data_IF_797946582228
#
_entry.id   IF_797946582228
#
_cell.length_a   1.000
_cell.length_b   1.000
_cell.length_c   1.000
_cell.angle_alpha   90.00
_cell.angle_beta   90.00
_cell.angle_gamma   90.00
#
_symmetry.space_group_name_H-M   'P 1'
#
loop_
_entity.id
_entity.type
_entity.pdbx_description
1 polymer ?
#
# COMPACT_ATOMS: atom_id res chain seq x y z
N UNK A 1 -2.34 -17.53 -13.13
CA UNK A 1 -3.09 -17.02 -12.31
C UNK A 1 -2.52 -15.68 -11.97
N UNK A 2 -3.13 -14.63 -12.46
CA UNK A 2 -2.92 -12.98 -12.57
C UNK A 2 -3.04 -12.91 -11.59
N UNK A 3 -2.30 -11.60 -10.63
CA UNK A 3 -2.62 -11.10 -9.36
C UNK A 3 -3.92 -10.38 -9.38
N UNK A 4 -4.27 -9.68 -10.51
CA UNK A 4 -5.54 -9.54 -10.32
C UNK A 4 -6.71 -10.12 -10.25
N UNK A 5 -6.65 -11.51 -10.80
CA UNK A 5 -7.65 -12.71 -11.13
C UNK A 5 -7.39 -13.29 -9.85
N UNK A 6 -6.76 -13.68 -8.92
CA UNK A 6 -6.61 -13.98 -7.30
C UNK A 6 -7.33 -12.75 -6.82
N UNK A 7 -6.83 -11.89 -6.64
CA UNK A 7 -7.71 -10.52 -5.83
C UNK A 7 -9.68 -10.62 -6.29
N UNK A 8 -9.67 -11.27 -7.71
CA UNK A 8 -10.84 -10.45 -8.03
C UNK A 8 -11.76 -12.22 -7.15
N UNK A 9 -10.90 -12.96 -7.74
CA UNK A 9 -11.85 -14.47 -7.28
C UNK A 9 -11.57 -14.16 -5.24
N UNK A 10 -10.71 -13.51 -4.76
CA UNK A 10 -11.16 -13.40 -3.25
C UNK A 10 -11.93 -12.40 -2.73
N UNK A 11 -12.09 -11.58 -3.63
CA UNK A 11 -13.13 -10.60 -3.58
C UNK A 11 -14.56 -11.56 -3.58
N UNK A 12 -14.72 -12.30 -4.63
CA UNK A 12 -15.90 -12.68 -4.98
C UNK A 12 -16.38 -13.75 -3.77
N UNK A 13 -15.21 -14.61 -3.17
CA UNK A 13 -15.69 -15.19 -1.88
C UNK A 13 -16.14 -14.52 -0.52
N UNK A 14 -15.27 -13.36 -0.46
CA UNK A 14 -15.85 -12.74 0.67
C UNK A 14 -17.11 -12.18 0.42
N UNK A 15 -17.40 -11.62 -0.30
CA UNK A 15 -18.77 -11.11 -0.75
C UNK A 15 -19.90 -12.18 -0.63
N UNK A 16 -19.74 -12.98 -1.05
CA UNK A 16 -20.36 -14.17 -1.00
C UNK A 16 -20.61 -14.53 0.37
N UNK A 17 -19.83 -15.10 1.62
CA UNK A 17 -19.45 -15.13 2.59
C UNK A 17 -20.69 -14.04 3.01
N UNK A 18 -21.35 -13.17 3.25
CA UNK A 18 -21.83 -12.17 3.57
C UNK A 18 -21.11 -11.88 5.02
N UNK A 19 -20.26 -12.39 5.00
CA UNK A 19 -19.59 -11.34 6.54
C UNK A 19 -18.91 -10.34 6.34
N UNK A 20 -18.92 -9.72 7.39
CA UNK A 20 -17.75 -8.56 7.60
C UNK A 20 -16.44 -9.08 7.61
N UNK A 21 -15.77 -8.04 6.59
CA UNK A 21 -14.15 -7.75 6.55
C UNK A 21 -13.23 -7.50 7.78
N UNK A 22 -13.19 -7.94 8.62
CA UNK A 22 -12.38 -7.66 10.10
C UNK A 22 -10.77 -7.90 9.73
N UNK A 23 -10.17 -6.52 10.20
CA UNK A 23 -9.02 -6.68 10.04
C UNK A 23 -8.53 -6.17 11.27
N UNK A 24 -7.95 -7.01 11.97
CA UNK A 24 -7.62 -6.75 13.95
C UNK A 24 -5.87 -6.69 13.13
N UNK A 25 -5.57 -5.64 13.67
CA UNK A 25 -3.78 -5.32 13.56
C UNK A 25 -3.89 -4.93 15.26
N UNK A 26 -2.65 -5.64 15.58
CA UNK A 26 -2.44 -5.85 16.86
C UNK A 26 -1.79 -4.72 17.51
N UNK A 27 -1.61 -3.63 17.15
CA UNK A 27 -1.49 -2.27 17.43
C UNK A 27 -2.12 -1.12 16.73
N UNK A 28 -3.43 -1.27 15.99
CA UNK A 28 -3.98 0.03 15.50
C UNK A 28 -5.71 -0.58 15.96
N UNK A 29 -6.36 0.59 15.40
CA UNK A 29 -7.98 -0.07 15.27
C UNK A 29 -8.24 -0.67 14.41
N UNK A 30 -9.21 -1.65 14.53
CA UNK A 30 -9.90 -2.61 13.82
C UNK A 30 -10.67 -2.06 12.69
N UNK A 31 -10.11 -2.23 11.10
CA UNK A 31 -10.94 -2.12 10.68
C UNK A 31 -11.99 -2.93 10.08
N UNK A 32 -13.15 -2.49 10.19
CA UNK A 32 -14.70 -2.88 9.79
C UNK A 32 -15.53 -2.64 8.70
N UNK A 33 -15.13 -3.45 7.29
CA UNK A 33 -16.03 -3.33 6.18
C UNK A 33 -17.09 -4.01 6.32
N UNK A 34 -18.54 -3.83 6.43
CA UNK A 34 -19.69 -4.48 6.48
C UNK A 34 -19.79 -5.08 5.06
N UNK A 35 -20.56 -5.97 5.14
CA UNK A 35 -20.89 -6.78 4.18
C UNK A 35 -21.48 -6.21 2.82
N UNK A 36 -22.67 -5.22 3.03
CA UNK A 36 -23.07 -4.51 2.08
C UNK A 36 -21.91 -3.57 1.47
N UNK A 37 -21.49 -2.92 2.67
CA UNK A 37 -20.68 -1.77 1.96
C UNK A 37 -19.46 -2.29 0.69
N UNK A 38 -18.51 -3.72 1.26
CA UNK A 38 -17.93 -4.67 0.76
C UNK A 38 -18.54 -4.99 -0.57
N UNK A 39 -19.98 -5.34 -0.78
CA UNK A 39 -20.31 -5.45 -1.58
C UNK A 39 -20.45 -4.37 -3.01
N UNK A 40 -21.03 -3.37 -2.62
CA UNK A 40 -20.67 -1.77 -2.97
C UNK A 40 -19.57 -1.67 -3.68
N UNK A 41 -18.45 -1.81 -3.12
CA UNK A 41 -17.24 -1.26 -3.62
C UNK A 41 -16.44 -2.60 -4.38
N UNK A 42 -17.05 -3.99 -4.37
CA UNK A 42 -16.72 -4.72 -5.52
C UNK A 42 -17.56 -4.61 -6.36
N UNK A 43 -18.63 -4.15 -6.44
CA UNK A 43 -19.34 -3.89 -8.03
C UNK A 43 -18.91 -2.86 -8.42
N UNK A 44 -18.63 -1.85 -7.85
CA UNK A 44 -17.93 -0.14 -8.66
C UNK A 44 -16.95 -0.56 -8.94
N UNK A 45 -15.69 -0.98 -8.65
CA UNK A 45 -14.29 -1.17 -8.73
C UNK A 45 -13.66 -2.78 -9.20
N UNK A 46 -14.40 -3.59 -8.68
CA UNK A 46 -13.84 -4.90 -9.02
C UNK A 46 -13.79 -6.27 -9.96
N UNK A 47 -15.37 -5.45 -11.04
CA UNK A 47 -16.08 -6.26 -11.68
C UNK A 47 -15.06 -6.30 -13.35
N UNK A 48 -14.87 -5.02 -13.59
CA UNK A 48 -13.35 -4.55 -14.83
C UNK A 48 -12.49 -4.60 -14.91
N UNK A 49 -11.76 -5.72 -13.91
CA UNK A 49 -10.17 -5.74 -13.57
C UNK A 49 -9.18 -5.77 -14.94
N UNK A 50 -8.41 -5.22 -15.35
CA UNK A 50 -7.69 -4.91 -16.23
C UNK A 50 -6.82 -7.00 -16.35
N UNK A 51 -6.95 -7.40 -17.16
CA UNK A 51 -6.19 -8.78 -17.34
C UNK A 51 -4.30 -8.46 -17.58
N UNK A 52 -4.04 -7.50 -17.81
CA UNK A 52 -2.45 -6.72 -17.93
C UNK A 52 -2.28 -5.44 -17.81
N UNK A 53 -0.81 -5.35 -17.09
CA UNK A 53 -1.06 -3.53 -16.87
C UNK A 53 -1.43 -3.38 -15.43
N UNK A 54 -1.17 -2.13 -15.24
CA UNK A 54 -1.50 -1.24 -13.90
C UNK A 54 -2.91 -1.39 -13.87
N UNK A 55 -3.84 -1.32 -13.07
CA UNK A 55 -5.36 -0.94 -12.87
C UNK A 55 -5.59 0.34 -12.93
N UNK A 56 -5.82 1.51 -13.51
CA UNK A 56 -6.02 2.50 -12.93
C UNK A 56 -7.60 3.13 -13.54
N UNK A 57 -8.43 3.37 -12.66
CA UNK A 57 -9.91 3.85 -12.17
C UNK A 57 -10.34 5.35 -11.69
N UNK A 58 -11.21 6.05 -12.29
CA UNK A 58 -12.03 6.77 -11.58
C UNK A 58 -12.59 6.24 -10.02
N UNK A 59 -12.43 7.14 -9.27
CA UNK A 59 -12.61 6.64 -7.28
C UNK A 59 -13.56 7.89 -7.40
N UNK A 60 -14.76 7.62 -6.14
CA UNK A 60 -15.39 8.11 -5.44
C UNK A 60 -14.26 8.56 -3.65
N UNK A 61 -14.05 9.55 -3.55
CA UNK A 61 -13.57 10.25 -2.47
C UNK A 61 -14.54 9.52 -1.41
N UNK A 62 -15.89 8.75 -1.52
CA UNK A 62 -16.83 8.49 -0.22
C UNK A 62 -16.03 7.02 -0.01
N UNK A 63 -15.26 6.47 -1.16
CA UNK A 63 -15.03 4.66 -1.06
C UNK A 63 -12.83 4.89 -1.22
N UNK A 64 -12.57 5.87 -0.81
CA UNK A 64 -11.27 6.30 -0.31
C UNK A 64 -10.76 5.12 0.39
N UNK A 65 -10.73 5.48 1.68
CA UNK A 65 -10.59 4.73 2.97
C UNK A 65 -10.85 2.87 2.74
N UNK A 66 -12.19 2.65 1.84
CA UNK A 66 -12.38 1.10 1.97
C UNK A 66 -11.23 0.80 0.57
N UNK A 67 -11.14 1.53 -0.46
CA UNK A 67 -10.24 0.93 -0.97
C UNK A 67 -8.64 1.10 -0.83
N UNK A 68 -8.37 2.32 -0.30
CA UNK A 68 -7.11 2.15 0.15
C UNK A 68 -6.50 0.96 1.15
N UNK A 69 -7.97 0.62 2.14
CA UNK A 69 -7.65 -0.56 3.26
C UNK A 69 -7.26 -2.10 2.07
N UNK A 70 -8.23 -1.88 1.25
CA UNK A 70 -7.99 -3.28 0.38
C UNK A 70 -7.26 -3.55 -0.34
N UNK A 71 -6.80 -2.49 -1.29
CA UNK A 71 -5.66 -2.65 -2.02
C UNK A 71 -4.28 -2.62 -1.00
N UNK A 72 -3.99 -1.82 -0.13
CA UNK A 72 -2.80 -1.45 0.63
C UNK A 72 -2.42 -2.22 1.87
N UNK A 73 -3.57 -2.50 2.28
CA UNK A 73 -3.77 -3.50 3.77
C UNK A 73 -3.71 -4.79 3.55
N UNK A 74 -5.21 -5.24 2.71
CA UNK A 74 -5.12 -6.44 2.51
C UNK A 74 -5.06 -7.47 1.21
N UNK A 75 -4.47 -6.53 0.22
CA UNK A 75 -3.86 -7.22 -0.33
C UNK A 75 -2.62 -6.78 -0.64
N UNK A 76 -1.84 -6.00 -0.37
CA UNK A 76 -0.58 -5.28 -0.09
C UNK A 76 -0.07 -5.35 -1.86
N UNK A 77 -0.63 -4.46 -1.85
CA UNK A 77 -0.58 -3.47 -3.49
C UNK A 77 -0.06 -1.87 -3.16
N UNK A 78 0.50 -1.59 -4.19
CA UNK A 78 0.98 -0.05 -4.02
C UNK A 78 0.08 0.47 -5.24
N UNK A 79 -0.21 1.97 -4.45
CA UNK A 79 -1.41 2.32 -4.62
C UNK A 79 -0.92 4.17 -4.88
N UNK A 80 -0.96 4.70 -6.54
CA UNK A 80 -0.92 5.76 -6.48
C UNK A 80 -2.16 6.72 -6.80
N UNK A 81 -2.31 7.68 -6.21
CA UNK A 81 -3.32 8.59 -6.28
C UNK A 81 -2.94 9.91 -7.16
N UNK A 82 -3.96 10.32 -8.11
CA UNK A 82 -4.24 11.56 -8.77
C UNK A 82 -5.18 11.80 -8.71
N UNK A 83 -5.46 13.26 -7.61
CA UNK A 83 -6.85 13.62 -7.92
C UNK A 83 -8.27 12.73 -8.00
N UNK A 84 -8.68 12.52 -8.77
CA UNK A 84 -10.26 11.73 -9.01
C UNK A 84 -9.56 10.18 -9.25
N UNK A 85 -8.09 9.79 -9.77
CA UNK A 85 -7.60 8.23 -10.53
C UNK A 85 -7.14 7.92 -9.11
N UNK A 86 -7.30 6.38 -9.33
CA UNK A 86 -6.72 5.32 -8.94
C UNK A 86 -5.78 5.01 -9.35
N UNK A 87 -4.59 4.25 -9.07
CA UNK A 87 -3.67 3.92 -9.76
C UNK A 87 -2.68 2.47 -9.27
N UNK A 88 -3.46 1.31 -9.28
CA UNK A 88 -2.86 0.23 -8.38
C UNK A 88 -1.69 -0.79 -9.31
N UNK A 89 -0.74 -0.47 -8.80
CA UNK A 89 0.07 -1.77 -9.41
C UNK A 89 0.16 -2.81 -9.50
N UNK A 90 0.36 -3.44 -10.73
CA UNK A 90 0.39 -5.20 -10.61
C UNK A 90 1.47 -5.47 -10.17
N UNK A 91 2.78 -5.32 -10.01
CA UNK A 91 3.79 -5.24 -9.02
C UNK A 91 4.16 -4.22 -8.48
N UNK A 92 4.87 -4.27 -7.24
CA UNK A 92 5.11 -2.72 -6.10
C UNK A 92 6.43 -2.63 -7.02
N UNK A 93 6.41 -1.39 -7.13
CA UNK A 93 8.16 -0.94 -7.70
C UNK A 93 9.44 -1.06 -6.56
N UNK A 94 9.84 -1.50 -7.13
CA UNK A 94 11.51 -1.83 -6.09
C UNK A 94 12.09 -0.85 -5.47
N UNK A 95 11.98 0.80 -6.55
CA UNK A 95 12.71 2.11 -5.94
C UNK A 95 11.77 3.08 -5.88
N UNK A 96 11.77 4.45 -4.96
CA UNK A 96 11.27 4.79 -4.41
C UNK A 96 11.84 6.60 -4.47
N UNK A 97 11.82 7.46 -5.31
CA UNK A 97 12.01 8.74 -5.14
C UNK A 97 11.41 9.57 -3.89
N UNK A 98 11.84 10.01 -3.07
CA UNK A 98 11.17 11.04 -2.26
C UNK A 98 11.23 12.72 -2.91
N UNK A 99 10.02 12.98 -2.62
CA UNK A 99 9.72 13.97 -3.46
C UNK A 99 9.34 15.06 -2.40
N UNK A 100 9.13 15.17 -0.65
CA UNK A 100 9.37 15.68 -0.09
C UNK A 100 10.27 15.46 0.93
N UNK A 101 10.98 16.14 1.87
CA UNK A 101 11.83 15.79 2.77
C UNK A 101 11.38 15.32 3.88
N UNK A 102 11.98 14.19 4.02
CA UNK A 102 11.09 13.27 5.39
C UNK A 102 12.44 13.74 6.57
N UNK A 103 11.52 13.99 7.73
CA UNK A 103 12.41 14.38 8.94
C UNK A 103 11.57 13.91 10.42
N UNK A 104 12.17 14.13 11.34
CA UNK A 104 11.65 13.59 12.51
C UNK A 104 10.41 14.54 13.18
N UNK A 105 10.09 15.73 12.16
CA UNK A 105 8.96 16.37 12.69
C UNK A 105 7.72 15.72 11.85
N UNK A 106 8.14 15.44 10.49
CA UNK A 106 7.02 14.77 9.66
C UNK A 106 6.96 13.32 9.99
N UNK A 107 8.11 12.79 10.32
CA UNK A 107 8.12 10.94 10.87
C UNK A 107 8.48 10.78 11.71
N UNK A 108 8.58 11.00 12.63
CA UNK A 108 8.99 10.78 14.35
C UNK A 108 9.89 9.98 14.44
N UNK A 109 9.85 8.42 13.73
CA UNK A 109 10.88 7.31 14.00
C UNK A 109 11.88 7.13 12.76
N UNK A 110 12.03 8.53 12.21
CA UNK A 110 13.39 8.16 10.91
C UNK A 110 14.31 8.38 11.79
N UNK A 111 15.46 7.56 11.33
CA UNK A 111 16.81 7.17 11.93
C UNK A 111 17.46 9.10 11.49
N UNK A 112 17.45 9.33 10.38
CA UNK A 112 17.61 10.70 10.14
C UNK A 112 16.75 11.41 9.15
N UNK A 113 17.66 12.47 8.43
CA UNK A 113 16.87 13.25 7.70
C UNK A 113 16.89 12.71 6.43
N UNK A 114 16.24 12.35 5.40
CA UNK A 114 16.13 12.00 4.09
C UNK A 114 15.57 13.49 3.03
N UNK A 115 16.77 14.00 2.51
CA UNK A 115 16.55 14.87 0.89
C UNK A 115 15.79 14.56 0.21
N UNK A 116 15.38 15.62 -0.61
CA UNK A 116 14.17 15.79 -1.59
C UNK A 116 15.35 14.93 -2.43
N UNK A 117 15.14 14.57 -3.76
CA UNK A 117 15.24 13.08 -4.75
C UNK A 117 15.97 11.89 -4.07
N UNK A 118 16.43 11.76 -3.00
CA UNK A 118 16.86 10.63 -2.53
C UNK A 118 16.46 9.34 -3.03
N UNK A 119 17.05 8.21 -3.62
CA UNK A 119 16.36 7.44 -3.99
C UNK A 119 16.46 5.92 -3.01
N UNK A 120 15.61 5.54 -2.64
CA UNK A 120 14.84 4.74 -1.52
C UNK A 120 14.48 3.42 -2.30
N UNK A 121 14.65 2.42 -1.41
CA UNK A 121 14.44 0.90 -2.25
C UNK A 121 13.33 0.29 -1.25
N UNK A 122 12.54 -0.62 -1.61
CA UNK A 122 11.54 -1.42 -1.40
C UNK A 122 13.00 -2.27 -0.38
N UNK A 123 12.37 -2.90 0.76
CA UNK A 123 12.46 -4.05 1.54
C UNK A 123 11.92 -4.11 2.46
N UNK A 124 11.72 -5.30 3.50
CA UNK A 124 10.65 -5.84 4.04
C UNK A 124 10.61 -5.03 5.25
N UNK A 125 9.64 -4.88 6.03
CA UNK A 125 9.46 -4.16 7.15
C UNK A 125 10.26 -5.62 8.60
N UNK A 126 11.03 -5.36 9.02
CA UNK A 126 11.87 -6.66 9.83
C UNK A 126 11.07 -6.56 11.03
N UNK A 127 10.72 -5.52 11.08
CA UNK A 127 9.34 -5.52 13.05
C UNK A 127 7.90 -5.79 12.42
N UNK A 128 7.79 -5.62 11.25
CA UNK A 128 6.03 -6.06 11.19
C UNK A 128 5.45 -4.78 11.61
N UNK A 129 6.08 -3.82 11.85
CA UNK A 129 5.56 -2.01 12.54
C UNK A 129 4.72 -1.29 11.46
N UNK A 130 5.34 -1.37 10.21
CA UNK A 130 4.58 -0.75 9.22
C UNK A 130 3.52 -0.23 8.93
N UNK A 131 2.99 0.73 9.07
CA UNK A 131 1.45 0.88 8.70
C UNK A 131 1.55 1.19 6.71
N UNK A 132 0.86 0.40 6.34
CA UNK A 132 0.60 -0.32 5.16
C UNK A 132 -0.26 0.82 4.38
N UNK A 133 -1.25 1.63 5.24
CA UNK A 133 -2.21 2.53 4.87
C UNK A 133 -1.71 3.73 4.50
N UNK A 134 -0.86 4.48 5.52
CA UNK A 134 -0.16 5.83 5.23
C UNK A 134 1.19 5.50 4.74
N UNK A 135 2.09 4.25 4.23
CA UNK A 135 3.36 4.50 3.57
C UNK A 135 3.96 2.89 4.18
N UNK A 136 5.01 2.83 3.59
CA UNK A 136 5.57 1.41 3.33
C UNK A 136 7.43 1.42 3.49
N UNK A 137 7.34 0.17 4.28
CA UNK A 137 9.33 0.58 4.41
C UNK A 137 9.80 0.47 3.33
N UNK A 138 10.81 1.32 4.02
CA UNK A 138 11.87 1.52 2.18
C UNK A 138 13.22 1.80 3.30
N UNK A 139 14.37 1.78 2.73
CA UNK A 139 15.83 1.26 2.72
C UNK A 139 16.34 2.18 2.24
N UNK A 140 17.60 3.13 2.53
CA UNK A 140 18.17 3.80 1.80
C UNK A 140 19.38 2.95 0.95
N UNK A 141 19.66 1.85 1.78
CA UNK A 141 20.86 0.93 1.29
C UNK A 141 20.32 -0.77 1.37
N UNK A 142 19.91 -1.77 0.38
CA UNK A 142 19.85 -3.05 0.77
C UNK A 142 20.79 -4.01 1.27
N UNK A 143 21.89 -3.75 1.67
CA UNK A 143 23.07 -3.80 2.26
C UNK A 143 22.53 -4.46 3.86
N UNK A 144 22.85 -5.31 4.48
CA UNK A 144 22.55 -5.52 6.29
C UNK A 144 24.08 -4.68 7.10
N UNK A 145 23.25 -4.62 7.85
CA UNK A 145 24.26 -3.91 9.03
C UNK A 145 25.26 -4.56 9.25
N UNK A 146 26.47 -4.84 9.65
CA UNK A 146 27.84 -5.07 9.67
C UNK A 146 27.53 -6.27 10.80
N UNK A 147 27.52 -7.78 10.75
CA UNK A 147 27.56 -8.58 11.68
C UNK A 147 25.85 -8.74 12.04
N UNK A 148 24.94 -8.66 11.08
CA UNK A 148 24.02 -9.12 10.70
C UNK A 148 23.46 -9.57 10.08
N UNK A 149 21.93 -9.95 9.87
CA UNK A 149 21.07 -10.09 8.05
C UNK A 149 20.22 -8.97 8.29
N UNK A 150 20.26 -8.15 9.03
CA UNK A 150 18.77 -7.14 9.12
C UNK A 150 19.13 -6.07 8.15
N UNK A 151 18.25 -5.53 7.07
CA UNK A 151 18.16 -4.32 6.51
C UNK A 151 17.11 -3.44 7.16
N UNK A 152 18.08 -2.32 7.27
CA UNK A 152 17.63 -1.04 8.13
C UNK A 152 16.14 -0.49 6.95
N UNK A 153 14.88 -0.58 7.85
CA UNK A 153 13.59 0.61 6.92
C UNK A 153 13.29 1.38 7.90
N UNK A 154 12.77 2.43 7.18
CA UNK A 154 11.81 3.50 7.70
C UNK A 154 10.79 3.35 6.86
N UNK A 155 9.14 3.01 7.69
CA UNK A 155 8.73 3.72 7.08
C UNK A 155 8.49 4.93 6.52
N UNK A 156 8.31 5.20 5.09
CA UNK A 156 7.93 6.64 4.94
C UNK A 156 6.40 6.21 4.04
N UNK A 157 5.59 7.57 4.57
CA UNK A 157 4.44 7.96 4.11
C UNK A 157 4.37 8.53 2.27
N UNK A 158 3.31 7.86 1.55
CA UNK A 158 3.01 7.72 0.43
C UNK A 158 3.12 9.08 -0.29
N UNK A 159 2.24 10.28 0.66
CA UNK A 159 2.20 11.43 -0.31
C UNK A 159 4.09 12.42 0.21
N UNK A 160 5.01 11.61 0.19
CA UNK A 160 6.81 12.13 0.43
C UNK A 160 7.45 10.89 -0.86
N UNK A 161 6.95 10.07 -1.44
CA UNK A 161 6.97 9.33 -2.45
C UNK A 161 6.60 8.95 -3.80
N UNK A 162 7.59 9.03 -4.60
CA UNK A 162 6.83 8.41 -5.64
C UNK A 162 7.39 7.05 -6.03
N UNK A 163 6.98 6.55 -7.33
CA UNK A 163 7.64 5.27 -8.28
C UNK A 163 8.64 5.81 -8.52
N UNK A 164 10.18 4.98 -8.70
CA UNK A 164 11.41 6.02 -9.69
C UNK A 164 11.58 4.43 -10.35
N UNK A 165 11.31 4.76 -11.61
CA UNK A 165 11.56 3.98 -13.04
C UNK A 165 12.81 4.28 -13.29
N UNK A 166 13.64 3.49 -13.36
CA UNK A 166 15.12 3.57 -13.88
C UNK A 166 15.01 2.90 -15.44
#
# INVERSE_FOLDING_TARGET
MNVFENIQKELVDLVKSKQPLLYRNKRRDAYNLPPDRLLQVYQNYFTDIPNKGNYTFKYSKNDENDLLFLFRVYFKMFVELNESLMTVYREIPRRFKIIKEVNKQNHRHTPKTFVKNSIMHLSKSVYGTTNYLNGIALAESLEPLQGTDIIPTTQINYQYIKPYKT
#
